data_IF_443257539530
#
_entry.id   IF_443257539530
#
_cell.length_a   1.000
_cell.length_b   1.000
_cell.length_c   1.000
_cell.angle_alpha   90.00
_cell.angle_beta   90.00
_cell.angle_gamma   90.00
#
_symmetry.space_group_name_H-M   'P 1'
#
loop_
_entity.id
_entity.type
_entity.pdbx_description
1 polymer ?
#
# COMPACT_ATOMS: atom_id res chain seq x y z
N UNK A 1 -3.35 -19.62 -8.50
CA UNK A 1 -2.27 -18.57 -8.69
C UNK A 1 -3.29 -17.47 -7.40
N UNK A 2 -2.01 -17.01 -6.34
CA UNK A 2 -2.57 -15.76 -6.02
C UNK A 2 -3.23 -14.64 -6.44
N UNK A 3 -4.45 -13.72 -6.14
CA UNK A 3 -4.49 -12.73 -6.94
C UNK A 3 -3.56 -11.87 -6.20
N UNK A 4 -2.38 -11.29 -5.78
CA UNK A 4 -1.23 -11.08 -4.85
C UNK A 4 0.06 -11.51 -6.57
N UNK A 5 0.17 -11.99 -6.86
CA UNK A 5 1.15 -12.76 -7.93
C UNK A 5 0.52 -12.09 -9.57
N UNK A 6 -0.60 -11.55 -9.90
CA UNK A 6 -1.14 -11.23 -10.87
C UNK A 6 -1.19 -9.64 -10.81
N UNK A 7 -0.33 -8.94 -9.77
CA UNK A 7 -0.51 -7.64 -9.26
C UNK A 7 0.86 -7.32 -10.11
N UNK A 8 0.89 -5.97 -10.65
CA UNK A 8 1.83 -5.15 -11.47
C UNK A 8 2.82 -4.80 -10.32
N UNK A 9 4.20 -5.01 -10.17
CA UNK A 9 5.28 -4.36 -9.52
C UNK A 9 5.70 -2.94 -10.02
N UNK A 10 5.75 -2.09 -9.09
CA UNK A 10 6.04 -1.78 -7.95
C UNK A 10 4.58 -1.81 -7.33
N UNK A 11 4.54 -2.50 -6.34
CA UNK A 11 3.37 -2.11 -4.94
C UNK A 11 3.23 -2.27 -3.69
N UNK A 12 2.49 -1.57 -3.06
CA UNK A 12 2.45 -2.28 -1.18
C UNK A 12 1.79 -3.01 -1.09
N UNK A 13 1.22 -3.97 -0.46
CA UNK A 13 0.94 -4.67 0.40
C UNK A 13 0.29 -3.93 2.14
N UNK A 14 -0.89 -3.83 2.02
CA UNK A 14 -1.35 -3.69 3.86
C UNK A 14 -2.01 -4.41 3.94
N UNK A 15 -1.69 -5.03 4.84
CA UNK A 15 -2.33 -6.36 5.58
C UNK A 15 -2.94 -5.96 6.74
N UNK A 16 -4.06 -5.32 7.23
CA UNK A 16 -4.80 -5.76 8.72
C UNK A 16 -6.25 -4.78 8.51
N UNK A 17 -6.91 -5.08 9.60
CA UNK A 17 -8.06 -5.00 9.30
C UNK A 17 -8.33 -3.51 10.93
N UNK A 18 -9.60 -3.65 10.59
CA UNK A 18 -9.59 -2.20 11.59
C UNK A 18 -9.85 -3.04 13.53
N UNK A 19 -9.28 -2.31 13.63
CA UNK A 19 -8.77 -2.89 15.64
C UNK A 19 -7.62 -3.65 15.36
N UNK A 20 -7.01 -3.98 14.44
CA UNK A 20 -5.59 -5.16 14.46
C UNK A 20 -4.31 -3.90 14.22
N UNK A 21 -3.33 -4.63 14.30
CA UNK A 21 -2.16 -4.32 13.72
C UNK A 21 -1.85 -4.04 12.16
N UNK A 22 -1.47 -2.76 11.39
CA UNK A 22 -1.19 -3.25 10.18
C UNK A 22 0.23 -3.29 9.87
N UNK A 23 0.25 -4.70 9.02
CA UNK A 23 1.47 -4.24 8.02
C UNK A 23 1.43 -3.82 7.31
N UNK A 24 2.81 -3.47 6.58
CA UNK A 24 3.03 -2.99 4.92
C UNK A 24 4.00 -3.96 4.70
N UNK A 25 4.15 -4.55 3.63
CA UNK A 25 4.83 -5.25 2.64
C UNK A 25 5.52 -4.34 1.21
N UNK A 26 6.92 -4.60 0.69
CA UNK A 26 6.64 -4.18 -0.65
C UNK A 26 7.11 -4.78 -1.08
N UNK A 27 6.62 -4.71 -2.63
CA UNK A 27 6.94 -5.99 -3.92
C UNK A 27 7.44 -5.33 -5.18
N UNK A 28 8.73 -5.63 -5.35
CA UNK A 28 9.47 -5.00 -6.61
C UNK A 28 10.01 -6.28 -7.34
N UNK A 29 10.07 -5.72 -8.65
CA UNK A 29 10.23 -6.85 -10.09
C UNK A 29 11.77 -7.41 -9.64
N UNK A 30 11.75 -8.57 -9.54
CA UNK A 30 12.77 -9.33 -9.24
C UNK A 30 13.48 -9.28 -7.96
N UNK A 31 12.59 -8.61 -7.05
CA UNK A 31 12.94 -9.20 -5.43
C UNK A 31 12.15 -9.39 -4.50
N UNK A 32 12.33 -10.26 -3.81
CA UNK A 32 11.42 -11.14 -2.71
C UNK A 32 10.18 -10.23 -2.03
N UNK A 33 9.34 -10.36 -1.43
CA UNK A 33 8.63 -9.52 -0.82
C UNK A 33 9.56 -9.21 0.92
N UNK A 34 9.60 -7.58 0.37
CA UNK A 34 9.73 -7.01 1.69
C UNK A 34 8.77 -6.14 3.25
N UNK A 35 9.88 -7.06 4.20
CA UNK A 35 8.80 -6.06 5.16
C UNK A 35 9.19 -4.86 5.84
N UNK A 36 8.20 -3.46 5.49
CA UNK A 36 8.71 -2.35 5.97
C UNK A 36 7.89 -1.64 6.67
N UNK A 37 7.05 -2.13 7.65
CA UNK A 37 6.77 -1.50 9.15
C UNK A 37 5.57 -1.99 9.40
N UNK A 38 5.14 -1.95 11.01
CA UNK A 38 4.24 -2.10 11.42
C UNK A 38 3.47 -1.05 12.34
N UNK A 39 1.82 -0.69 12.21
CA UNK A 39 1.31 0.46 12.18
C UNK A 39 -0.47 0.62 12.61
N UNK A 40 -0.58 1.28 13.84
CA UNK A 40 -1.47 1.45 14.43
C UNK A 40 -2.65 1.34 13.86
N UNK A 41 -2.57 1.99 12.72
CA UNK A 41 -4.14 2.09 11.76
C UNK A 41 -3.62 1.86 10.57
N UNK A 42 -5.08 2.23 9.63
CA UNK A 42 -4.69 1.81 8.11
C UNK A 42 -4.01 3.36 7.35
N UNK A 43 -4.63 4.66 8.09
CA UNK A 43 -4.26 5.97 8.24
C UNK A 43 -2.76 6.15 8.37
N UNK A 44 -1.98 5.61 9.23
CA UNK A 44 -0.37 5.77 9.30
C UNK A 44 0.19 4.80 8.92
N UNK A 45 -0.07 3.71 8.41
CA UNK A 45 0.61 2.90 7.13
C UNK A 45 0.12 3.69 6.14
N UNK A 46 -0.59 4.26 5.59
CA UNK A 46 -0.84 5.08 4.14
C UNK A 46 -0.01 6.27 4.02
N UNK A 47 0.22 6.94 5.30
CA UNK A 47 1.26 7.91 5.52
C UNK A 47 2.40 7.26 5.54
N UNK A 48 3.00 6.41 5.84
CA UNK A 48 4.10 6.03 5.86
C UNK A 48 4.36 5.30 4.37
N UNK A 49 3.47 4.33 3.57
CA UNK A 49 3.48 4.47 2.07
C UNK A 49 3.93 5.67 1.84
N UNK A 50 2.81 6.75 1.63
CA UNK A 50 3.01 7.84 0.91
C UNK A 50 4.57 8.25 1.02
N UNK A 51 5.20 9.23 2.24
CA UNK A 51 6.11 9.29 2.39
C UNK A 51 7.49 8.29 1.57
N UNK A 52 7.25 7.18 1.83
CA UNK A 52 8.80 6.20 1.80
C UNK A 52 8.72 6.07 0.14
N UNK A 53 7.30 5.81 -0.31
CA UNK A 53 7.91 5.98 -2.28
C UNK A 53 7.92 7.11 -3.02
N UNK A 54 7.60 8.42 -2.37
CA UNK A 54 8.30 9.48 -2.66
C UNK A 54 9.69 9.95 -2.46
N UNK A 55 10.59 8.97 -1.09
CA UNK A 55 11.68 9.09 -1.02
C UNK A 55 12.48 8.34 -1.39
N UNK A 56 11.81 7.11 -2.36
CA UNK A 56 12.39 6.16 -2.63
C UNK A 56 11.20 5.89 -4.42
N UNK A 57 12.04 6.74 -5.11
CA UNK A 57 10.86 7.15 -6.50
C UNK A 57 11.20 5.67 -7.36
N UNK A 58 11.74 4.02 -6.91
CA UNK A 58 11.82 2.71 -7.76
C UNK A 58 10.66 2.53 -7.09
N UNK A 59 9.57 2.97 -6.08
CA UNK A 59 8.67 2.06 -5.43
C UNK A 59 6.86 3.03 -6.57
N UNK A 60 7.33 4.36 -7.24
CA UNK A 60 6.63 4.63 -8.06
C UNK A 60 5.90 3.81 -9.08
N UNK A 61 5.31 4.09 -10.00
CA UNK A 61 4.33 2.95 -10.35
C UNK A 61 4.83 3.76 -12.11
N UNK A 62 4.45 3.66 -13.60
CA UNK A 62 4.65 4.17 -14.30
C UNK A 62 4.09 5.93 -14.55
N UNK A 63 2.85 5.80 -13.80
CA UNK A 63 2.26 7.32 -13.64
C UNK A 63 3.01 8.23 -12.52
N UNK A 64 4.02 7.85 -12.11
CA UNK A 64 4.75 8.49 -10.50
C UNK A 64 3.48 8.16 -9.71
N UNK A 65 2.67 7.16 -9.63
CA UNK A 65 1.80 7.68 -8.60
C UNK A 65 2.13 6.34 -7.49
N UNK A 66 1.06 5.55 -6.59
CA UNK A 66 1.83 4.70 -5.79
C UNK A 66 0.43 2.97 -6.01
N UNK A 67 0.72 2.15 -6.55
CA UNK A 67 0.05 0.89 -5.80
C UNK A 67 -0.33 0.36 -4.97
N UNK A 68 -1.59 -0.15 -4.12
CA UNK A 68 -1.83 -0.56 -3.14
C UNK A 68 -2.44 -1.95 -2.99
N UNK A 69 -2.34 -2.87 -2.61
CA UNK A 69 -2.99 -3.96 -2.53
C UNK A 69 -3.36 -4.21 -0.90
N UNK A 70 -4.42 -4.08 -0.83
CA UNK A 70 -5.24 -3.67 0.99
C UNK A 70 -5.79 -5.41 1.16
N UNK A 71 -5.05 -5.81 2.08
CA UNK A 71 -5.14 -7.17 2.21
C UNK A 71 -5.96 -7.42 3.74
N UNK A 72 -6.98 -8.11 3.62
CA UNK A 72 -8.33 -8.09 5.03
C UNK A 72 -7.98 -9.79 5.28
N UNK A 73 -7.22 -10.25 6.58
CA UNK A 73 -7.32 -11.95 6.89
C UNK A 73 -9.00 -12.31 6.74
N UNK A 74 -9.78 -11.59 7.28
CA UNK A 74 -11.09 -11.92 7.68
C UNK A 74 -12.07 -11.86 5.96
N UNK A 75 -11.55 -11.61 5.34
CA UNK A 75 -12.08 -11.31 3.70
C UNK A 75 -11.39 -12.95 2.86
N UNK A 76 -12.28 -13.62 1.99
CA UNK A 76 -11.80 -14.04 0.39
C UNK A 76 -10.45 -12.87 -0.32
N UNK A 77 -9.89 -13.82 -0.61
CA UNK A 77 -9.20 -13.01 -1.43
C UNK A 77 -9.26 -12.31 -2.29
N UNK A 78 -10.71 -12.81 -3.03
CA UNK A 78 -11.34 -12.27 -4.10
C UNK A 78 -11.52 -11.11 -3.65
N UNK A 79 -11.86 -10.32 -2.23
CA UNK A 79 -12.75 -9.19 -1.86
C UNK A 79 -11.86 -8.36 -1.57
N UNK A 80 -10.47 -8.77 -1.27
CA UNK A 80 -9.57 -7.93 -1.38
C UNK A 80 -8.98 -6.77 -2.26
N UNK A 81 -8.99 -5.59 -1.76
CA UNK A 81 -9.13 -4.50 -3.31
C UNK A 81 -7.84 -4.51 -3.46
N UNK A 82 -7.62 -4.31 -4.93
CA UNK A 82 -6.18 -3.90 -5.54
C UNK A 82 -6.57 -2.30 -6.09
N UNK A 83 -6.06 -1.59 -5.85
CA UNK A 83 -5.53 -0.26 -5.87
C UNK A 83 -4.69 0.19 -7.44
N UNK A 84 -4.23 0.82 -8.54
CA UNK A 84 -3.49 1.18 -8.83
C UNK A 84 -3.85 2.88 -8.48
N UNK A 85 -2.79 3.88 -8.59
CA UNK A 85 -2.71 5.39 -8.66
C UNK A 85 -3.47 5.86 -7.51
N UNK A 86 -3.45 5.02 -6.12
CA UNK A 86 -4.33 5.15 -5.02
C UNK A 86 -3.92 6.49 -4.47
N UNK A 87 -3.40 7.64 -4.81
CA UNK A 87 -3.13 8.74 -3.80
C UNK A 87 -4.25 9.63 -4.11
N UNK A 88 -4.67 10.19 -5.24
CA UNK A 88 -5.92 10.81 -5.79
C UNK A 88 -7.39 9.59 -5.17
N UNK A 89 -7.05 8.09 -5.38
CA UNK A 89 -8.62 7.34 -5.39
C UNK A 89 -8.41 7.00 -3.79
N UNK A 90 -7.67 7.04 -2.65
CA UNK A 90 -7.55 6.91 -1.47
C UNK A 90 -7.50 7.62 -0.55
N UNK A 91 -5.94 8.07 -0.86
CA UNK A 91 -5.21 9.14 0.00
C UNK A 91 -5.87 10.39 0.37
N UNK A 92 -6.14 11.04 -0.73
CA UNK A 92 -6.79 12.53 -0.64
C UNK A 92 -7.86 12.39 -0.12
N UNK A 93 -8.73 11.02 0.68
CA UNK A 93 -9.72 11.00 1.13
C UNK A 93 -9.46 11.79 2.53
N UNK A 94 -8.54 11.23 3.20
CA UNK A 94 -8.36 11.84 4.65
C UNK A 94 -8.00 13.14 4.63
N UNK A 95 -9.00 14.01 5.72
CA UNK A 95 -9.36 15.20 5.96
C UNK A 95 -7.56 16.34 6.21
N UNK A 96 -7.11 15.55 6.33
CA UNK A 96 -5.52 16.12 6.98
C UNK A 96 -4.41 15.38 5.69
N UNK A 97 -4.79 15.25 4.27
CA UNK A 97 -4.25 14.28 3.67
C UNK A 97 -2.78 15.34 3.54
N UNK A 98 -3.20 16.87 3.17
CA UNK A 98 -2.62 18.43 2.66
C UNK A 98 -1.36 18.29 4.01
N UNK A 99 -1.20 17.94 5.00
CA UNK A 99 -0.61 17.80 5.48
C UNK A 99 0.55 16.55 5.81
N UNK A 100 0.47 15.30 4.94
CA UNK A 100 1.07 14.28 4.60
C UNK A 100 2.65 14.70 3.68
N UNK A 101 3.59 14.42 4.49
CA UNK A 101 4.69 14.76 3.91
C UNK A 101 5.36 13.59 2.77
N UNK A 102 5.94 14.16 1.24
CA UNK A 102 6.74 13.35 0.83
C UNK A 102 7.65 13.59 1.01
#
# INVERSE_FOLDING_TARGET
MKKVDLIPKPFFETLGEHGTTYFVYGYRVSKPKLHLGEFNSLKEARQFIYTYAYKNPQWLNTNGDINEYNNKPSRSESDNKWYKDVVEKEYKKYADFKDWKK
#
